data_IF_301368382810
#
_entry.id   IF_301368382810
#
_cell.length_a   1.000
_cell.length_b   1.000
_cell.length_c   1.000
_cell.angle_alpha   90.00
_cell.angle_beta   90.00
_cell.angle_gamma   90.00
#
_symmetry.space_group_name_H-M   'P 1'
#
loop_
_entity.id
_entity.type
_entity.pdbx_description
1 polymer ?
#
# COMPACT_ATOMS: atom_id res chain seq x y z
N UNK A 1 -40.38 5.60 53.13
CA UNK A 1 -39.97 6.40 51.40
C UNK A 1 -39.15 7.53 51.87
N UNK A 2 -38.14 7.58 50.97
CA UNK A 2 -37.17 8.70 50.59
C UNK A 2 -37.81 9.82 50.06
N UNK A 3 -37.38 11.30 50.68
CA UNK A 3 -37.77 12.28 50.55
C UNK A 3 -37.75 12.68 48.54
N UNK A 4 -38.90 13.29 48.68
CA UNK A 4 -39.02 13.97 47.20
C UNK A 4 -37.72 14.82 47.30
N UNK A 5 -37.65 15.43 47.85
CA UNK A 5 -36.34 16.43 47.73
C UNK A 5 -35.05 15.95 47.22
N UNK A 6 -35.24 14.41 47.94
CA UNK A 6 -33.83 13.08 47.35
C UNK A 6 -33.86 13.17 45.70
N UNK A 7 -34.86 12.26 45.32
CA UNK A 7 -35.38 12.39 43.96
C UNK A 7 -35.34 13.68 43.43
N UNK A 8 -35.29 14.57 43.60
CA UNK A 8 -35.10 15.98 42.81
C UNK A 8 -33.19 16.26 42.55
N UNK A 9 -32.61 15.75 43.80
CA UNK A 9 -31.05 15.99 43.62
C UNK A 9 -30.63 14.67 42.89
N UNK A 10 -31.41 13.64 42.72
CA UNK A 10 -30.82 12.75 41.73
C UNK A 10 -31.15 12.83 40.54
N UNK A 11 -31.90 13.48 40.33
CA UNK A 11 -32.48 14.16 38.42
C UNK A 11 -31.74 14.86 37.97
N UNK A 12 -31.29 16.13 39.17
CA UNK A 12 -30.12 17.54 38.59
C UNK A 12 -29.01 16.64 38.34
N UNK A 13 -28.34 15.75 39.30
CA UNK A 13 -27.41 14.98 38.89
C UNK A 13 -27.31 14.38 37.85
N UNK A 14 -28.23 13.38 37.52
CA UNK A 14 -28.42 12.84 36.68
C UNK A 14 -28.25 13.43 34.96
N UNK A 15 -29.48 14.59 34.46
CA UNK A 15 -28.90 15.39 33.78
C UNK A 15 -27.70 16.10 33.33
N UNK A 16 -26.94 16.29 34.33
CA UNK A 16 -25.80 16.65 34.41
C UNK A 16 -24.85 16.08 33.85
N UNK A 17 -24.74 14.62 34.23
CA UNK A 17 -24.02 13.65 34.24
C UNK A 17 -24.16 13.04 32.52
N UNK A 18 -25.42 12.75 32.27
CA UNK A 18 -25.95 11.89 30.93
C UNK A 18 -24.92 12.21 29.72
N UNK A 19 -24.82 13.31 29.20
CA UNK A 19 -24.18 14.19 28.33
C UNK A 19 -22.78 13.30 28.08
N UNK A 20 -22.21 12.76 29.32
CA UNK A 20 -20.80 12.33 29.64
C UNK A 20 -20.78 10.95 30.02
N UNK A 21 -22.14 10.28 30.41
CA UNK A 21 -22.31 8.75 30.72
C UNK A 21 -22.53 7.96 29.38
N UNK A 22 -21.63 6.68 29.15
CA UNK A 22 -21.69 5.79 28.57
C UNK A 22 -22.64 4.65 29.20
N UNK A 23 -23.10 3.69 28.59
CA UNK A 23 -24.04 2.15 29.05
C UNK A 23 -23.38 1.91 30.37
N UNK A 24 -21.98 1.51 30.39
CA UNK A 24 -21.24 0.90 31.23
C UNK A 24 -21.58 1.98 32.33
N UNK A 25 -20.98 2.80 32.35
CA UNK A 25 -20.38 4.20 33.21
C UNK A 25 -21.94 4.46 34.09
N UNK A 26 -22.95 4.82 33.40
CA UNK A 26 -24.39 4.79 33.69
C UNK A 26 -24.61 3.92 34.85
N UNK A 27 -24.65 2.85 34.47
CA UNK A 27 -24.78 1.54 35.32
C UNK A 27 -24.25 1.60 36.69
N UNK A 28 -22.75 1.49 36.62
CA UNK A 28 -22.16 2.09 37.78
C UNK A 28 -22.51 3.23 38.62
N UNK A 29 -22.65 4.31 37.59
CA UNK A 29 -23.36 5.53 38.91
C UNK A 29 -24.80 5.34 39.14
N UNK A 30 -25.57 4.46 38.38
CA UNK A 30 -26.90 4.98 39.08
C UNK A 30 -27.19 3.93 40.19
N UNK A 31 -26.09 2.58 40.09
CA UNK A 31 -25.97 1.80 41.24
C UNK A 31 -25.49 2.10 42.49
N UNK A 32 -24.07 3.10 42.42
CA UNK A 32 -23.64 3.73 43.17
C UNK A 32 -24.78 4.55 44.65
N UNK A 33 -25.31 5.38 43.54
CA UNK A 33 -26.49 6.37 44.48
C UNK A 33 -27.27 5.48 44.54
N UNK A 34 -28.13 4.45 44.18
CA UNK A 34 -28.79 3.57 45.19
C UNK A 34 -28.33 3.10 46.00
N UNK A 35 -26.63 2.48 45.83
CA UNK A 35 -26.46 1.78 47.49
C UNK A 35 -26.11 3.30 48.31
N UNK A 36 -25.63 3.99 48.39
CA UNK A 36 -25.46 5.09 48.98
C UNK A 36 -26.72 5.77 49.73
N UNK A 37 -28.05 5.30 49.38
CA UNK A 37 -29.17 5.79 49.77
C UNK A 37 -30.19 4.44 51.03
N UNK A 38 -29.37 3.50 50.68
CA UNK A 38 -29.65 2.10 51.38
C UNK A 38 -31.00 1.78 51.49
N UNK A 39 -32.00 1.69 52.12
CA UNK A 39 -33.90 0.70 51.77
C UNK A 39 -34.30 2.04 51.03
N UNK A 40 -34.40 1.19 49.38
CA UNK A 40 -35.24 2.35 49.32
C UNK A 40 -35.30 2.80 47.85
N UNK A 41 -32.96 3.14 48.06
CA UNK A 41 -32.74 3.72 46.89
C UNK A 41 -33.11 3.39 45.96
N UNK A 42 -32.85 1.76 45.09
CA UNK A 42 -33.21 1.61 43.64
C UNK A 42 -34.91 2.23 42.98
N UNK A 43 -35.06 1.89 44.63
CA UNK A 43 -37.04 2.83 43.69
C UNK A 43 -36.87 4.35 43.40
N UNK A 44 -36.05 5.08 43.90
CA UNK A 44 -35.71 6.39 44.06
C UNK A 44 -34.53 7.12 43.13
N UNK A 45 -33.84 5.98 42.62
CA UNK A 45 -33.16 6.39 41.68
C UNK A 45 -33.47 6.27 40.49
N UNK A 46 -34.65 5.42 39.98
CA UNK A 46 -35.52 4.42 39.28
C UNK A 46 -36.53 5.51 38.84
N UNK A 47 -36.99 6.09 39.91
CA UNK A 47 -37.99 7.71 39.23
C UNK A 47 -37.10 8.68 39.22
N UNK A 48 -36.28 9.07 39.51
CA UNK A 48 -35.48 10.13 38.98
C UNK A 48 -35.00 10.87 37.82
N UNK A 49 -34.54 9.41 37.03
CA UNK A 49 -33.56 8.56 36.38
C UNK A 49 -33.98 8.23 35.13
N UNK A 50 -35.54 7.87 35.39
CA UNK A 50 -36.27 6.75 34.34
C UNK A 50 -35.41 5.56 33.85
N UNK A 51 -34.39 5.14 34.40
CA UNK A 51 -34.01 3.64 34.57
C UNK A 51 -34.43 2.80 34.74
N UNK A 52 -34.15 1.33 34.37
CA UNK A 52 -35.13 0.53 34.82
C UNK A 52 -34.11 0.07 36.23
N UNK A 53 -34.87 -0.24 36.92
CA UNK A 53 -34.99 -1.21 38.34
C UNK A 53 -33.79 -2.55 37.65
N UNK A 54 -34.15 -3.21 36.76
CA UNK A 54 -32.84 -4.09 36.71
C UNK A 54 -31.07 -4.06 35.89
N UNK A 55 -31.59 -2.71 35.25
CA UNK A 55 -30.36 -1.95 35.07
C UNK A 55 -29.48 -1.23 36.37
N UNK A 56 -30.03 -1.08 37.25
CA UNK A 56 -29.74 -0.56 38.37
C UNK A 56 -29.16 -1.80 39.42
N UNK A 57 -29.87 -2.90 39.20
CA UNK A 57 -29.54 -4.28 40.46
C UNK A 57 -28.09 -4.94 39.20
N UNK A 58 -28.46 -4.77 38.49
CA UNK A 58 -26.99 -4.96 37.14
C UNK A 58 -26.02 -4.18 37.62
N UNK A 59 -26.00 -2.66 37.74
CA UNK A 59 -25.11 -2.06 38.26
C UNK A 59 -24.46 -2.49 39.74
N UNK A 60 -25.69 -2.65 40.48
CA UNK A 60 -25.19 -3.01 42.02
C UNK A 60 -24.27 -4.05 42.02
N UNK A 61 -24.53 -5.48 41.49
CA UNK A 61 -23.99 -6.54 41.26
C UNK A 61 -22.48 -6.69 40.90
N UNK A 62 -22.23 -5.77 39.70
CA UNK A 62 -20.54 -5.10 39.18
C UNK A 62 -20.05 -4.58 39.53
N UNK A 63 -20.54 -4.00 40.80
CA UNK A 63 -19.97 -2.96 41.77
C UNK A 63 -19.25 -3.93 43.03
N UNK A 64 -20.54 -4.98 43.53
CA UNK A 64 -19.56 -6.13 44.70
C UNK A 64 -18.81 -6.74 44.18
N UNK A 65 -18.43 -6.97 43.07
CA UNK A 65 -17.53 -7.81 42.15
C UNK A 65 -16.46 -7.16 41.76
N UNK A 66 -15.39 -6.78 42.31
CA UNK A 66 -14.27 -5.95 42.09
C UNK A 66 -12.85 -6.24 41.62
N UNK A 67 -13.16 -7.83 41.36
CA UNK A 67 -12.05 -8.26 40.69
C UNK A 67 -12.57 -8.51 38.94
N UNK A 68 -13.47 -8.29 38.35
CA UNK A 68 -14.29 -8.22 37.25
C UNK A 68 -13.72 -6.94 36.43
N UNK A 69 -13.72 -5.84 37.18
CA UNK A 69 -13.52 -4.29 36.70
C UNK A 69 -11.92 -4.03 36.39
N UNK A 70 -10.98 -5.07 37.24
CA UNK A 70 -9.35 -4.47 37.12
C UNK A 70 -8.51 -4.93 36.93
N UNK A 71 -9.11 -6.01 36.17
CA UNK A 71 -7.99 -6.58 35.39
C UNK A 71 -8.25 -6.85 33.82
N UNK A 72 -8.75 -5.66 33.61
CA UNK A 72 -9.05 -5.28 31.65
C UNK A 72 -8.72 -3.90 31.68
N UNK A 73 -7.34 -3.57 31.69
CA UNK A 73 -6.62 -2.44 30.83
C UNK A 73 -5.58 -2.83 29.54
N UNK A 74 -5.30 -2.44 28.38
CA UNK A 74 -6.36 -1.24 28.07
C UNK A 74 -7.24 -2.28 26.89
N UNK A 75 -8.11 -2.46 26.88
CA UNK A 75 -8.97 -2.71 25.79
C UNK A 75 -10.24 -1.96 25.40
N UNK A 76 -10.26 -0.51 25.57
CA UNK A 76 -10.98 0.31 25.26
C UNK A 76 -12.35 0.24 24.76
N UNK A 77 -13.12 -0.83 23.61
CA UNK A 77 -13.67 -0.28 22.76
C UNK A 77 -14.57 -1.62 22.73
N UNK A 78 -15.28 -2.01 24.20
CA UNK A 78 -16.63 -2.88 23.94
C UNK A 78 -17.46 -2.74 25.29
N UNK A 79 -18.11 -1.79 24.88
CA UNK A 79 -19.11 -0.99 25.68
C UNK A 79 -20.10 -2.12 26.23
N UNK A 80 -20.31 -2.92 25.18
CA UNK A 80 -21.54 -3.99 25.00
C UNK A 80 -20.68 -5.68 26.05
N UNK A 81 -21.77 -6.31 26.40
CA UNK A 81 -20.83 -7.54 26.06
C UNK A 81 -21.32 -8.68 24.53
N UNK A 82 -20.33 -9.85 24.39
CA UNK A 82 -20.81 -10.33 23.38
C UNK A 82 -22.08 -10.95 23.05
N UNK A 83 -22.42 -10.64 22.22
CA UNK A 83 -23.65 -10.47 21.65
C UNK A 83 -25.07 -9.32 21.29
N UNK A 84 -24.33 -8.33 22.29
CA UNK A 84 -24.91 -6.98 22.32
C UNK A 84 -24.96 -6.08 21.06
N UNK A 85 -24.52 -6.65 19.69
CA UNK A 85 -24.53 -5.96 18.56
C UNK A 85 -25.55 -5.64 17.61
N UNK A 86 -25.46 -4.91 16.84
CA UNK A 86 -26.62 -5.09 15.08
C UNK A 86 -26.26 -6.31 14.64
N UNK A 87 -26.82 -7.29 14.56
CA UNK A 87 -26.92 -9.02 13.80
C UNK A 87 -26.41 -8.74 12.47
N UNK A 88 -25.33 -9.38 12.19
CA UNK A 88 -24.68 -9.74 10.87
C UNK A 88 -25.60 -9.69 9.59
N UNK A 89 -25.27 -8.74 8.80
CA UNK A 89 -26.27 -8.45 7.53
C UNK A 89 -26.48 -10.19 7.01
N UNK A 90 -25.38 -10.53 7.18
CA UNK A 90 -25.57 -11.99 6.68
C UNK A 90 -26.47 -13.30 7.31
N UNK A 91 -26.89 -12.62 8.49
CA UNK A 91 -27.57 -13.12 9.29
C UNK A 91 -29.00 -12.58 9.03
N UNK A 92 -29.47 -11.87 8.42
CA UNK A 92 -30.54 -10.85 7.92
C UNK A 92 -31.02 -10.64 6.54
N UNK A 93 -30.02 -11.08 5.62
CA UNK A 93 -30.12 -11.39 3.93
C UNK A 93 -29.73 -12.76 3.76
N UNK A 94 -30.30 -13.62 3.34
CA UNK A 94 -29.42 -15.40 3.02
C UNK A 94 -29.10 -15.42 1.95
N UNK A 95 -29.56 -13.87 1.08
CA UNK A 95 -29.50 -14.14 -0.53
C UNK A 95 -28.16 -13.81 -0.79
N UNK A 96 -27.73 -12.71 -0.37
CA UNK A 96 -26.53 -11.33 0.12
C UNK A 96 -25.04 -12.58 -0.45
N UNK A 97 -25.06 -13.68 0.33
CA UNK A 97 -23.77 -14.08 -0.09
C UNK A 97 -23.79 -15.29 -1.46
N UNK A 98 -24.63 -15.80 -1.69
CA UNK A 98 -25.08 -16.22 -2.82
C UNK A 98 -24.93 -15.63 -3.62
N UNK A 99 -25.65 -14.32 -4.20
CA UNK A 99 -25.21 -13.49 -5.44
C UNK A 99 -24.33 -12.58 -5.12
N UNK A 100 -23.36 -12.55 -3.98
CA UNK A 100 -22.17 -11.78 -4.21
C UNK A 100 -21.51 -12.74 -4.86
N UNK A 101 -21.27 -14.56 -4.57
CA UNK A 101 -20.82 -15.14 -5.10
C UNK A 101 -21.16 -15.61 -7.10
N UNK A 102 -22.00 -15.64 -7.14
CA UNK A 102 -22.51 -15.30 -8.30
C UNK A 102 -22.26 -14.11 -9.30
N UNK A 103 -21.69 -12.75 -8.10
CA UNK A 103 -20.97 -11.86 -9.09
C UNK A 103 -19.06 -12.11 -9.02
N UNK A 104 -19.08 -12.55 -8.27
CA UNK A 104 -17.57 -12.95 -7.80
C UNK A 104 -17.39 -14.77 -8.97
N UNK A 105 -18.47 -15.18 -9.50
CA UNK A 105 -18.30 -16.24 -10.29
C UNK A 105 -17.42 -16.07 -11.78
N UNK A 106 -16.44 -16.98 -12.60
CA UNK A 106 -16.37 -16.40 -13.82
C UNK A 106 -17.84 -17.48 -14.21
N UNK A 107 -19.01 -17.07 -14.69
CA UNK A 107 -19.96 -17.63 -15.59
C UNK A 107 -19.73 -17.71 -16.90
N UNK A 108 -18.18 -17.50 -17.53
CA UNK A 108 -17.68 -17.90 -18.92
C UNK A 108 -16.10 -18.21 -19.23
N UNK A 109 -15.77 -19.37 -19.22
CA UNK A 109 -15.00 -20.15 -19.25
C UNK A 109 -14.30 -21.54 -18.68
N UNK A 110 -15.60 -22.45 -18.79
CA UNK A 110 -14.84 -23.53 -18.76
C UNK A 110 -15.05 -24.33 -17.61
N UNK A 111 -15.44 -25.43 -17.27
CA UNK A 111 -15.04 -26.74 -16.42
C UNK A 111 -15.30 -26.47 -14.90
N UNK A 112 -15.97 -26.81 -14.30
CA UNK A 112 -17.00 -27.09 -12.94
C UNK A 112 -16.23 -27.91 -11.58
N UNK A 113 -14.92 -27.78 -11.84
CA UNK A 113 -14.35 -28.03 -10.82
C UNK A 113 -12.76 -27.08 -10.48
N UNK A 114 -12.89 -26.03 -10.12
CA UNK A 114 -11.45 -24.77 -10.22
C UNK A 114 -11.69 -24.14 -9.31
N UNK A 115 -10.81 -24.16 -8.14
CA UNK A 115 -11.08 -23.49 -6.71
C UNK A 115 -10.26 -21.96 -7.27
N UNK A 116 -10.55 -21.77 -8.44
CA UNK A 116 -9.94 -19.72 -8.73
C UNK A 116 -10.94 -19.32 -9.58
N UNK A 117 -11.89 -18.47 -8.34
CA UNK A 117 -12.73 -17.48 -8.75
C UNK A 117 -11.74 -16.11 -8.49
N UNK A 118 -12.26 -15.23 -10.35
CA UNK A 118 -11.99 -13.72 -10.15
C UNK A 118 -12.27 -13.28 -10.49
N UNK A 119 -12.73 -11.74 -9.99
CA UNK A 119 -13.09 -10.83 -9.85
C UNK A 119 -11.92 -9.32 -10.72
N UNK A 120 -12.75 -8.46 -11.84
CA UNK A 120 -11.56 -7.37 -12.02
C UNK A 120 -12.68 -6.34 -11.64
N UNK A 121 -13.77 -6.33 -11.13
CA UNK A 121 -14.81 -5.54 -10.41
C UNK A 121 -14.34 -4.96 -8.87
N UNK A 122 -14.34 -3.67 -8.80
CA UNK A 122 -13.71 -3.25 -7.57
C UNK A 122 -14.77 -3.23 -6.81
N UNK A 123 -14.79 -3.22 -5.10
CA UNK A 123 -15.56 -3.19 -4.21
C UNK A 123 -17.24 -2.37 -4.62
N UNK A 124 -16.96 -1.35 -5.38
CA UNK A 124 -17.79 -0.08 -5.50
C UNK A 124 -18.99 -0.96 -6.34
N UNK A 125 -18.24 -1.18 -7.65
CA UNK A 125 -18.93 -2.34 -8.91
C UNK A 125 -19.91 -3.19 -7.87
N UNK A 126 -19.33 -3.98 -7.05
CA UNK A 126 -20.19 -5.31 -6.37
C UNK A 126 -21.34 -4.45 -6.03
N UNK A 127 -20.86 -3.60 -5.37
CA UNK A 127 -21.72 -2.62 -3.92
C UNK A 127 -23.04 -2.37 -5.21
N UNK A 128 -22.71 -1.81 -6.17
CA UNK A 128 -23.96 -1.22 -7.00
C UNK A 128 -24.29 -2.07 -7.68
N UNK A 129 -23.91 -3.16 -8.01
CA UNK A 129 -24.60 -4.90 -8.64
C UNK A 129 -25.40 -5.55 -8.01
N UNK A 130 -24.59 -5.70 -6.21
CA UNK A 130 -25.92 -6.14 -5.45
C UNK A 130 -26.85 -5.31 -4.77
N UNK A 131 -26.80 -3.97 -5.03
CA UNK A 131 -27.79 -2.62 -4.28
C UNK A 131 -28.96 -2.80 -5.32
N UNK A 132 -27.82 -2.73 -6.74
CA UNK A 132 -29.39 -3.33 -7.96
C UNK A 132 -30.60 -4.60 -7.87
N UNK A 133 -29.39 -5.60 -7.08
CA UNK A 133 -30.65 -6.34 -6.80
C UNK A 133 -31.37 -6.84 -5.65
N UNK A 134 -31.13 -5.66 -4.71
CA UNK A 134 -32.46 -5.25 -3.90
C UNK A 134 -31.72 -5.52 -2.78
N UNK A 135 -30.15 -5.74 -2.19
CA UNK A 135 -29.51 -5.30 -1.19
C UNK A 135 -29.07 -4.06 -0.65
N UNK A 136 -29.62 -3.89 0.64
CA UNK A 136 -28.86 -2.60 1.32
C UNK A 136 -27.43 -3.15 1.74
N UNK A 137 -26.09 -2.95 0.82
CA UNK A 137 -24.89 -2.69 1.19
C UNK A 137 -23.78 -1.94 1.19
N UNK A 138 -23.27 -1.85 1.47
CA UNK A 138 -21.96 -1.23 1.59
C UNK A 138 -20.66 -1.41 1.64
N UNK A 139 -20.12 -0.41 0.46
CA UNK A 139 -18.10 -1.22 0.27
C UNK A 139 -17.46 -1.85 1.04
N UNK A 140 -17.95 -1.58 2.23
CA UNK A 140 -17.29 -1.67 3.81
C UNK A 140 -17.68 -2.93 3.66
N UNK A 141 -18.84 -3.28 3.86
CA UNK A 141 -19.93 -4.71 4.22
C UNK A 141 -18.94 -5.78 3.05
N UNK A 142 -19.17 -5.29 1.81
CA UNK A 142 -18.51 -6.06 0.72
C UNK A 142 -16.82 -6.53 0.75
N UNK A 143 -16.20 -5.49 1.41
CA UNK A 143 -14.62 -6.05 1.47
C UNK A 143 -14.93 -6.95 2.63
N UNK A 144 -15.62 -7.18 3.63
CA UNK A 144 -15.11 -7.52 5.00
C UNK A 144 -16.00 -9.51 4.46
N UNK A 145 -17.11 -9.06 3.52
CA UNK A 145 -17.58 -10.70 3.03
C UNK A 145 -16.30 -11.39 2.31
N UNK A 146 -16.02 -10.61 1.12
CA UNK A 146 -15.07 -11.02 0.22
C UNK A 146 -13.38 -11.53 1.37
N UNK A 147 -13.39 -11.20 1.97
CA UNK A 147 -12.38 -11.13 3.52
C UNK A 147 -12.75 -12.83 4.10
N UNK A 148 -14.01 -12.76 4.72
CA UNK A 148 -14.57 -13.73 5.11
C UNK A 148 -14.45 -15.28 4.12
N UNK A 149 -15.06 -14.78 2.59
CA UNK A 149 -14.88 -15.50 1.75
C UNK A 149 -13.32 -16.46 0.75
N UNK A 150 -12.42 -15.81 2.25
CA UNK A 150 -11.49 -16.16 1.78
C UNK A 150 -10.53 -15.36 0.49
N UNK A 151 -11.25 -14.20 -0.11
CA UNK A 151 -10.84 -13.51 -1.22
C UNK A 151 -9.36 -12.51 -0.69
N UNK A 152 -8.76 -11.74 -0.95
CA UNK A 152 -7.76 -10.76 -1.25
C UNK A 152 -7.74 -9.93 -2.35
N UNK A 153 -7.22 -8.51 -2.39
CA UNK A 153 -7.02 -7.79 -2.80
C UNK A 153 -5.57 -8.05 -3.95
N UNK A 154 -5.30 -9.17 -4.97
CA UNK A 154 -4.02 -9.45 -5.73
C UNK A 154 -3.64 -8.39 -6.66
N UNK A 155 -2.24 -7.83 -6.42
CA UNK A 155 -2.07 -7.10 -7.93
C UNK A 155 -1.44 -8.23 -9.12
N UNK A 156 -1.55 -8.23 -10.15
CA UNK A 156 -1.16 -8.94 -11.20
C UNK A 156 0.59 -9.10 -10.62
N UNK A 157 1.22 -10.28 -10.56
CA UNK A 157 2.65 -10.41 -10.28
C UNK A 157 2.76 -11.16 -11.71
N UNK A 158 3.85 -10.67 -11.99
CA UNK A 158 4.88 -11.09 -13.10
C UNK A 158 5.56 -12.60 -12.94
N UNK A 159 5.04 -13.29 -12.78
CA UNK A 159 5.50 -14.81 -12.42
C UNK A 159 5.60 -15.70 -13.25
N UNK A 160 5.25 -16.20 -14.81
CA UNK A 160 5.47 -16.51 -15.61
C UNK A 160 6.82 -15.79 -16.58
N UNK A 161 7.95 -16.24 -15.79
CA UNK A 161 9.07 -16.33 -16.54
C UNK A 161 9.33 -18.14 -17.23
N UNK A 162 9.99 -17.89 -18.45
CA UNK A 162 10.18 -18.74 -18.98
C UNK A 162 11.33 -20.31 -18.44
N UNK A 163 10.94 -21.37 -18.59
CA UNK A 163 11.32 -22.24 -18.43
C UNK A 163 12.51 -21.88 -17.09
N UNK A 164 12.87 -22.41 -15.70
CA UNK A 164 13.77 -22.42 -15.18
C UNK A 164 15.25 -23.34 -15.17
N UNK A 165 16.03 -22.03 -16.16
CA UNK A 165 17.02 -22.46 -16.58
C UNK A 165 18.10 -22.47 -15.58
N UNK A 166 18.47 -23.95 -15.16
CA UNK A 166 20.25 -24.21 -14.22
C UNK A 166 20.90 -23.29 -14.25
N UNK A 167 21.70 -22.48 -15.31
CA UNK A 167 22.01 -21.67 -15.99
C UNK A 167 22.02 -20.19 -14.91
N UNK A 168 20.94 -19.59 -14.88
CA UNK A 168 20.63 -18.60 -14.82
C UNK A 168 21.37 -18.00 -13.01
N UNK A 169 21.41 -18.96 -12.27
CA UNK A 169 21.13 -18.69 -11.09
C UNK A 169 23.46 -19.10 -10.67
N UNK A 170 24.18 -19.79 -11.80
CA UNK A 170 25.51 -19.60 -11.84
C UNK A 170 25.65 -18.14 -12.47
N UNK A 171 24.96 -17.40 -13.37
CA UNK A 171 25.57 -16.79 -14.04
C UNK A 171 24.98 -15.21 -12.75
N UNK A 172 24.31 -15.55 -11.40
CA UNK A 172 23.76 -14.61 -11.12
C UNK A 172 25.17 -14.53 -10.02
N UNK A 173 25.01 -15.84 -9.26
CA UNK A 173 26.55 -16.18 -8.75
C UNK A 173 28.15 -14.92 -8.90
N UNK A 174 28.26 -15.62 -10.38
CA UNK A 174 29.36 -15.37 -11.05
C UNK A 174 29.23 -13.94 -10.93
N UNK A 175 27.90 -13.18 -11.10
CA UNK A 175 27.64 -11.46 -10.71
C UNK A 175 27.94 -11.40 -9.76
N UNK A 176 27.13 -11.62 -8.50
CA UNK A 176 27.44 -11.18 -7.25
C UNK A 176 29.15 -11.53 -6.62
N UNK A 177 29.93 -12.17 -6.69
CA UNK A 177 31.39 -12.24 -6.63
C UNK A 177 32.24 -11.78 -7.37
N UNK A 178 31.53 -11.15 -8.22
CA UNK A 178 32.66 -9.87 -9.18
C UNK A 178 32.22 -8.76 -8.30
N UNK A 179 31.36 -8.12 -8.16
CA UNK A 179 30.57 -6.91 -7.38
C UNK A 179 31.43 -7.22 -6.31
N UNK A 180 31.48 -7.99 -4.95
CA UNK A 180 31.82 -8.58 -4.09
C UNK A 180 33.47 -8.16 -4.27
N UNK A 181 34.59 -8.75 -4.85
CA UNK A 181 35.58 -8.33 -5.66
C UNK A 181 36.10 -6.52 -5.81
N UNK A 182 34.91 -5.95 -6.35
CA UNK A 182 35.46 -5.16 -6.88
C UNK A 182 35.31 -4.28 -5.76
N UNK A 183 34.04 -4.03 -4.58
CA UNK A 183 33.81 -3.73 -3.64
C UNK A 183 35.27 -3.67 -2.31
N UNK A 184 35.85 -4.65 -2.61
CA UNK A 184 37.07 -5.15 -1.86
C UNK A 184 38.51 -4.13 -1.76
N UNK A 185 38.13 -4.05 -3.39
CA UNK A 185 39.17 -3.28 -3.91
C UNK A 185 38.95 -1.97 -4.20
N UNK A 186 37.64 -1.22 -3.40
CA UNK A 186 37.41 0.29 -3.68
C UNK A 186 37.22 0.82 -4.87
N UNK A 187 37.02 -0.41 -5.91
CA UNK A 187 36.07 -0.01 -7.17
C UNK A 187 34.93 0.06 -7.22
N UNK A 188 34.25 1.23 -8.45
CA UNK A 188 32.89 1.30 -8.29
C UNK A 188 32.32 0.60 -9.33
N UNK A 189 31.31 0.26 -8.82
CA UNK A 189 29.85 -0.80 -9.56
C UNK A 189 28.67 0.15 -9.72
N UNK A 190 28.65 -0.10 -10.92
CA UNK A 190 27.17 0.80 -11.14
C UNK A 190 26.15 -0.32 -12.21
N UNK A 191 24.88 0.16 -11.28
CA UNK A 191 23.87 -0.74 -12.37
C UNK A 191 22.84 -0.03 -13.08
N UNK A 192 22.72 -0.06 -14.62
CA UNK A 192 22.42 0.90 -15.67
C UNK A 192 21.09 0.24 -16.53
N UNK A 193 20.09 0.88 -16.85
CA UNK A 193 18.71 0.31 -16.92
C UNK A 193 18.04 1.75 -17.94
N UNK A 194 17.04 1.62 -18.41
CA UNK A 194 16.29 2.57 -19.57
C UNK A 194 14.93 1.97 -18.70
N UNK A 195 14.37 3.61 -17.96
CA UNK A 195 13.11 3.14 -17.48
C UNK A 195 12.04 2.99 -18.76
N UNK A 196 10.92 2.63 -18.83
CA UNK A 196 9.65 2.80 -19.93
C UNK A 196 9.75 4.12 -20.10
N UNK A 197 9.33 4.14 -21.01
CA UNK A 197 9.24 6.47 -21.59
C UNK A 197 8.13 6.88 -20.99
N UNK A 198 8.19 8.03 -20.33
CA UNK A 198 7.02 8.73 -19.48
C UNK A 198 6.75 9.86 -20.74
N UNK A 199 5.30 9.95 -20.36
CA UNK A 199 4.85 11.06 -21.01
C UNK A 199 4.93 12.71 -20.61
N UNK A 200 5.41 13.53 -21.23
CA UNK A 200 5.64 14.66 -20.21
C UNK A 200 4.38 14.98 -20.65
N UNK A 201 3.55 16.24 -20.13
CA UNK A 201 2.63 17.12 -20.02
C UNK A 201 1.60 16.75 -19.15
N UNK A 202 0.24 17.13 -19.07
CA UNK A 202 -0.35 17.32 -18.29
C UNK A 202 -1.58 15.95 -18.19
N UNK A 203 -0.65 14.95 -18.27
CA UNK A 203 -1.41 13.55 -18.82
C UNK A 203 -1.21 13.10 -17.05
N UNK A 204 -2.51 11.76 -16.89
CA UNK A 204 -3.33 10.69 -16.15
C UNK A 204 -1.71 10.18 -15.65
N UNK A 205 -1.75 10.03 -14.77
CA UNK A 205 -0.05 9.10 -14.25
C UNK A 205 -0.80 8.26 -12.81
N UNK A 206 -0.65 7.11 -13.03
CA UNK A 206 -1.47 5.80 -11.75
C UNK A 206 -0.87 6.50 -10.41
N UNK A 207 -2.01 6.35 -9.66
CA UNK A 207 -1.87 6.23 -8.12
C UNK A 207 -3.24 7.27 -7.44
N UNK A 208 -2.72 7.41 -6.10
CA UNK A 208 -3.53 9.08 -5.74
C UNK A 208 -2.66 9.92 -4.96
N UNK A 209 -2.80 11.03 -4.64
CA UNK A 209 -2.31 11.69 -3.76
C UNK A 209 -3.58 12.44 -2.86
N UNK A 210 -3.13 12.94 -1.50
CA UNK A 210 -3.72 13.99 -0.55
C UNK A 210 -4.24 15.19 -1.50
N UNK A 211 -5.31 15.93 -1.68
CA UNK A 211 -5.45 17.21 -2.28
C UNK A 211 -7.10 18.01 -1.21
N UNK A 212 -6.67 18.97 -1.76
CA UNK A 212 -8.09 20.01 -0.80
C UNK A 212 -9.23 19.30 -1.28
N UNK A 213 -10.13 18.79 -0.87
CA UNK A 213 -11.75 18.48 -1.11
C UNK A 213 -12.06 19.43 -2.20
N UNK A 214 -12.37 18.22 -3.10
CA UNK A 214 -12.94 19.23 -4.70
C UNK A 214 -12.01 20.15 -5.52
N UNK A 215 -11.20 19.75 -5.27
CA UNK A 215 -9.48 20.50 -6.12
C UNK A 215 -8.99 19.10 -6.91
N UNK A 216 -9.47 18.26 -7.27
CA UNK A 216 -8.54 17.46 -8.19
C UNK A 216 -7.77 18.22 -9.02
N UNK A 217 -6.56 17.38 -9.53
CA UNK A 217 -5.31 18.28 -10.42
C UNK A 217 -6.09 17.88 -11.83
N UNK A 218 -6.54 18.54 -13.04
CA UNK A 218 -7.17 18.54 -13.92
C UNK A 218 -6.01 17.52 -14.91
N UNK A 219 -6.21 16.70 -15.19
CA UNK A 219 -5.06 15.86 -16.62
C UNK A 219 -6.51 15.94 -17.60
N UNK A 220 -5.76 15.82 -18.59
CA UNK A 220 -6.21 15.90 -19.91
C UNK A 220 -7.04 15.06 -20.51
N UNK A 221 -7.92 14.52 -20.92
CA UNK A 221 -8.83 13.51 -20.96
C UNK A 221 -8.60 12.36 -21.49
N UNK A 222 -7.13 12.78 -23.09
CA UNK A 222 -6.92 11.89 -23.68
C UNK A 222 -5.37 11.83 -23.74
N UNK A 223 -4.85 10.62 -23.63
CA UNK A 223 -3.28 10.42 -23.70
C UNK A 223 -2.66 10.54 -25.20
N UNK A 224 -3.56 11.56 -25.97
CA UNK A 224 -3.01 11.78 -27.18
C UNK A 224 -1.81 12.82 -27.45
N UNK A 225 -0.91 12.13 -27.53
CA UNK A 225 0.47 12.64 -27.67
C UNK A 225 0.14 14.36 -28.55
N UNK A 226 0.84 15.38 -27.67
CA UNK A 226 0.99 16.49 -28.03
C UNK A 226 2.85 16.27 -28.54
N UNK A 227 2.80 16.53 -29.69
CA UNK A 227 3.41 16.54 -30.81
C UNK A 227 5.05 17.61 -30.51
N UNK A 228 4.53 18.69 -29.70
CA UNK A 228 5.52 19.85 -29.19
C UNK A 228 6.17 19.15 -27.81
N UNK A 229 5.83 18.38 -26.69
CA UNK A 229 5.89 18.25 -25.52
C UNK A 229 6.91 16.82 -24.87
N UNK A 230 6.59 16.38 -26.48
CA UNK A 230 7.54 15.53 -26.54
C UNK A 230 7.15 13.78 -25.32
N UNK A 231 8.07 12.80 -25.57
CA UNK A 231 8.08 11.56 -24.62
C UNK A 231 9.77 11.76 -24.11
N UNK A 232 10.10 11.34 -22.44
CA UNK A 232 10.69 11.31 -22.13
C UNK A 232 11.14 9.96 -21.49
N UNK A 233 12.49 9.35 -22.35
CA UNK A 233 13.01 8.51 -21.60
C UNK A 233 14.48 8.87 -20.64
N UNK A 234 13.73 8.36 -19.17
CA UNK A 234 14.75 8.28 -18.22
C UNK A 234 15.63 7.08 -18.23
N UNK A 235 17.20 7.41 -18.46
CA UNK A 235 17.99 6.56 -18.15
C UNK A 235 18.36 6.49 -16.70
N UNK A 236 18.89 5.47 -16.17
CA UNK A 236 19.23 5.55 -14.19
C UNK A 236 20.44 4.92 -14.72
N UNK A 237 21.28 5.83 -13.83
CA UNK A 237 22.63 4.54 -13.15
C UNK A 237 22.58 4.82 -11.72
N UNK A 238 22.85 3.74 -10.92
CA UNK A 238 22.61 3.42 -9.35
C UNK A 238 23.71 2.63 -8.83
N UNK A 239 24.55 4.01 -8.79
CA UNK A 239 25.66 3.27 -7.74
C UNK A 239 25.26 2.33 -6.52
N UNK A 240 26.14 1.24 -7.01
CA UNK A 240 25.82 -0.17 -5.90
C UNK A 240 26.97 0.18 -4.73
N UNK A 241 27.84 0.97 -4.69
CA UNK A 241 29.15 1.00 -3.63
C UNK A 241 28.47 2.46 -2.63
N UNK A 242 27.94 3.48 -3.61
CA UNK A 242 28.52 4.36 -2.93
C UNK A 242 26.35 4.47 -2.40
N UNK A 243 25.49 3.55 -2.52
CA UNK A 243 24.02 3.66 -2.84
C UNK A 243 23.84 5.01 -3.17
N UNK A 244 23.52 5.49 -4.11
CA UNK A 244 23.70 6.77 -4.70
C UNK A 244 23.09 6.55 -6.27
N UNK A 245 21.97 7.48 -6.55
CA UNK A 245 21.17 7.16 -7.77
C UNK A 245 20.92 8.99 -8.85
N UNK A 246 21.54 8.47 -10.11
CA UNK A 246 21.80 9.00 -11.16
C UNK A 246 20.78 9.55 -12.33
N UNK A 247 20.02 10.12 -12.88
CA UNK A 247 18.72 9.92 -13.67
C UNK A 247 19.42 10.85 -14.65
N UNK A 248 19.33 10.46 -16.24
CA UNK A 248 19.48 11.70 -17.18
C UNK A 248 18.78 11.12 -18.05
N UNK A 249 17.49 12.22 -18.12
CA UNK A 249 16.22 12.55 -19.00
C UNK A 249 16.41 12.54 -20.29
N UNK A 250 16.46 11.61 -21.44
CA UNK A 250 16.24 11.95 -23.08
C UNK A 250 15.07 12.35 -23.56
N UNK A 251 15.10 13.53 -24.45
CA UNK A 251 14.15 14.30 -25.49
C UNK A 251 13.88 13.19 -26.20
N UNK A 252 14.81 12.23 -27.14
CA UNK A 252 14.67 11.51 -28.02
C UNK A 252 14.61 10.12 -27.87
N UNK A 253 15.30 9.44 -28.68
CA UNK A 253 15.08 7.99 -28.69
C UNK A 253 16.27 7.30 -27.64
N UNK A 254 16.00 5.87 -27.23
CA UNK A 254 16.93 5.30 -26.15
C UNK A 254 17.77 4.98 -27.02
N UNK A 255 18.89 5.27 -27.40
CA UNK A 255 20.05 4.77 -28.08
C UNK A 255 21.14 4.49 -27.25
N UNK A 256 22.58 3.67 -28.21
CA UNK A 256 23.39 3.32 -27.09
C UNK A 256 24.45 4.41 -26.51
N UNK A 257 24.37 5.48 -27.60
CA UNK A 257 25.03 6.61 -27.42
C UNK A 257 24.17 7.46 -26.01
N UNK A 258 23.17 7.26 -26.02
CA UNK A 258 22.17 8.02 -25.09
C UNK A 258 22.56 7.35 -23.90
N UNK A 259 22.65 6.09 -23.58
CA UNK A 259 23.02 5.10 -22.37
C UNK A 259 24.57 5.08 -21.99
N UNK A 260 25.22 5.47 -22.88
CA UNK A 260 26.69 6.03 -22.67
C UNK A 260 27.07 6.93 -22.03
N UNK A 261 26.37 8.22 -22.80
CA UNK A 261 26.64 9.42 -21.90
C UNK A 261 25.63 9.65 -21.10
N UNK A 262 24.93 9.02 -20.57
CA UNK A 262 24.10 9.00 -19.26
C UNK A 262 25.51 8.62 -18.22
N UNK A 263 25.75 7.62 -18.47
CA UNK A 263 27.34 6.74 -17.44
C UNK A 263 28.21 8.21 -17.68
N UNK A 264 28.33 8.51 -19.19
CA UNK A 264 29.37 9.46 -18.99
C UNK A 264 29.90 11.18 -18.04
N UNK A 265 28.23 11.42 -18.03
CA UNK A 265 27.35 12.67 -17.20
C UNK A 265 27.61 12.73 -15.47
N UNK A 266 27.16 11.01 -14.98
CA UNK A 266 27.18 10.18 -14.03
C UNK A 266 28.41 10.77 -13.18
N UNK A 267 29.61 10.16 -14.48
CA UNK A 267 31.38 10.01 -13.88
C UNK A 267 31.40 11.35 -13.64
N UNK A 268 31.57 12.07 -14.48
CA UNK A 268 31.73 13.77 -14.35
C UNK A 268 31.20 14.42 -13.24
N UNK A 269 29.91 14.02 -13.09
CA UNK A 269 29.23 14.92 -12.12
C UNK A 269 29.07 14.21 -10.66
N UNK A 270 29.12 13.07 -10.70
CA UNK A 270 29.22 12.37 -9.15
C UNK A 270 30.08 11.23 -9.19
N UNK A 271 30.00 10.26 -10.28
CA UNK A 271 31.48 9.34 -9.88
C UNK A 271 32.67 9.55 -9.43
N UNK A 272 33.55 10.89 -10.39
CA UNK A 272 34.55 11.15 -10.23
C UNK A 272 34.80 11.41 -8.90
N UNK A 273 34.18 12.16 -8.05
CA UNK A 273 34.23 12.59 -6.66
C UNK A 273 34.10 11.69 -5.84
N UNK A 274 32.57 10.68 -5.76
CA UNK A 274 32.67 9.63 -4.79
C UNK A 274 33.94 8.60 -4.87
N UNK A 275 34.74 8.74 -6.27
CA UNK A 275 35.28 7.40 -6.08
C UNK A 275 36.74 7.76 -6.73
N UNK A 276 37.82 8.83 -6.19
CA UNK A 276 38.75 9.57 -6.93
C UNK A 276 39.84 8.11 -7.30
N UNK A 277 40.24 7.22 -6.50
CA UNK A 277 41.06 6.32 -6.88
C UNK A 277 40.43 5.21 -7.73
N UNK A 278 39.89 5.24 -8.25
CA UNK A 278 38.97 4.19 -9.30
C UNK A 278 39.93 3.90 -10.24
N UNK A 279 40.72 3.11 -11.02
CA UNK A 279 40.72 2.25 -12.23
C UNK A 279 39.82 1.75 -13.27
N UNK A 280 39.09 1.03 -12.38
CA UNK A 280 38.16 0.06 -12.77
C UNK A 280 37.22 0.47 -12.76
N UNK A 281 35.83 -0.03 -13.53
CA UNK A 281 34.16 0.54 -13.61
C UNK A 281 33.65 -0.55 -14.00
N UNK A 282 32.72 -1.27 -13.22
CA UNK A 282 32.28 -2.30 -13.20
C UNK A 282 30.23 -1.89 -13.82
N UNK A 283 29.95 -2.16 -14.74
CA UNK A 283 28.79 -2.35 -15.16
C UNK A 283 27.76 -3.64 -15.14
N UNK A 284 26.89 -3.32 -14.41
CA UNK A 284 25.70 -4.28 -14.60
C UNK A 284 24.36 -3.29 -15.58
N UNK A 285 24.12 -4.63 -16.36
CA UNK A 285 23.24 -3.73 -17.17
C UNK A 285 22.04 -4.96 -17.60
N UNK A 286 20.84 -4.79 -18.19
CA UNK A 286 19.98 -5.70 -18.51
C UNK A 286 20.10 -6.00 -20.50
N UNK A 287 19.36 -7.12 -20.59
CA UNK A 287 19.94 -7.36 -21.94
C UNK A 287 18.90 -6.76 -23.47
N UNK A 288 18.62 -5.81 -22.75
CA UNK A 288 17.42 -5.12 -23.39
C UNK A 288 18.06 -3.84 -24.00
N UNK A 289 17.34 -3.70 -25.21
CA UNK A 289 17.42 -2.34 -25.55
C UNK A 289 18.55 -1.55 -25.90
N UNK A 290 19.29 -0.51 -25.85
CA UNK A 290 20.33 0.66 -25.71
C UNK A 290 21.50 0.20 -25.49
N UNK A 291 21.15 -0.74 -24.08
CA UNK A 291 22.47 -1.64 -23.39
C UNK A 291 22.54 -2.83 -23.97
N UNK A 292 21.88 -3.40 -24.95
CA UNK A 292 21.99 -5.03 -24.99
C UNK A 292 23.54 -5.18 -25.56
N UNK A 293 24.28 -6.72 -25.32
CA UNK A 293 25.31 -7.09 -25.27
C UNK A 293 25.48 -7.56 -27.10
N UNK A 294 24.25 -7.65 -27.68
CA UNK A 294 24.53 -7.75 -29.24
C UNK A 294 24.27 -5.98 -29.98
N UNK A 295 24.20 -5.27 -29.28
CA UNK A 295 24.49 -4.18 -30.01
C UNK A 295 25.96 -3.43 -30.08
N UNK A 296 26.26 -3.62 -31.50
CA UNK A 296 27.82 -3.48 -31.76
C UNK A 296 27.91 -1.96 -31.42
N UNK A 297 27.25 -0.74 -31.19
CA UNK A 297 27.41 0.80 -31.68
C UNK A 297 27.27 0.98 -29.62
N UNK A 298 26.80 -0.25 -28.74
CA UNK A 298 26.81 -0.25 -27.43
C UNK A 298 28.32 -0.55 -27.19
N UNK A 299 28.87 -1.17 -27.55
CA UNK A 299 30.15 -1.86 -27.13
C UNK A 299 31.40 -0.73 -27.87
N UNK A 300 30.66 -0.15 -28.91
CA UNK A 300 32.03 1.09 -29.48
C UNK A 300 31.69 2.01 -28.36
N UNK A 301 30.95 2.32 -28.30
CA UNK A 301 30.36 4.03 -27.62
C UNK A 301 31.08 3.55 -25.58
N UNK A 302 31.09 2.05 -25.07
CA UNK A 302 31.75 1.97 -24.16
C UNK A 302 33.24 1.73 -24.38
N UNK A 303 33.61 1.43 -25.43
CA UNK A 303 34.88 1.53 -25.41
C UNK A 303 35.90 2.62 -25.72
N UNK A 304 35.29 3.85 -26.24
CA UNK A 304 35.30 5.21 -26.74
C UNK A 304 35.32 5.87 -25.25
N UNK A 305 34.41 5.33 -23.94
CA UNK A 305 34.09 5.71 -22.93
C UNK A 305 35.42 5.56 -22.19
N UNK A 306 35.73 4.19 -21.85
CA UNK A 306 36.87 3.54 -21.38
C UNK A 306 38.12 4.50 -21.26
N UNK A 307 38.40 4.66 -22.91
CA UNK A 307 39.63 5.42 -23.58
C UNK A 307 39.71 6.84 -22.77
N UNK A 308 38.22 7.66 -22.85
CA UNK A 308 38.18 8.98 -22.37
C UNK A 308 39.00 9.06 -20.76
N UNK A 309 38.01 8.44 -20.39
CA UNK A 309 37.92 8.18 -18.80
C UNK A 309 39.56 7.33 -18.20
N UNK A 310 39.44 7.35 -19.14
CA UNK A 310 41.16 5.95 -18.64
C UNK A 310 40.91 4.83 -17.59
N UNK A 311 40.25 4.79 -17.75
CA UNK A 311 39.39 3.19 -16.88
C UNK A 311 39.30 2.08 -18.03
N UNK A 312 39.70 0.67 -16.90
CA UNK A 312 39.18 -0.18 -17.58
C UNK A 312 37.96 -0.73 -17.21
N UNK A 313 36.61 -0.58 -18.43
CA UNK A 313 35.30 -0.98 -17.83
C UNK A 313 35.10 -2.31 -18.02
N UNK A 314 34.00 -3.41 -16.68
CA UNK A 314 34.14 -4.58 -16.94
C UNK A 314 32.85 -4.22 -16.93
N UNK A 315 32.16 -5.43 -17.98
CA UNK A 315 30.47 -5.26 -18.28
C UNK A 315 29.72 -6.64 -18.28
N UNK A 316 29.07 -6.79 -17.16
CA UNK A 316 28.03 -8.22 -17.08
C UNK A 316 26.92 -7.73 -17.03
N UNK A 317 26.64 -8.76 -18.01
CA UNK A 317 24.61 -8.66 -18.50
C UNK A 317 23.84 -9.86 -17.72
N UNK A 318 22.96 -9.31 -17.03
CA UNK A 318 21.85 -10.60 -16.08
C UNK A 318 21.18 -11.26 -17.17
N UNK A 319 20.90 -12.64 -16.95
CA UNK A 319 20.25 -13.28 -17.95
C UNK A 319 18.86 -12.87 -18.13
N UNK A 320 18.60 -13.17 -19.95
CA UNK A 320 17.38 -12.88 -20.11
C UNK A 320 15.82 -13.43 -19.57
N UNK A 321 14.68 -12.09 -19.20
CA UNK A 321 13.84 -12.30 -18.56
C UNK A 321 13.77 -12.23 -16.88
N UNK A 322 15.38 -11.26 -16.29
CA UNK A 322 15.49 -11.47 -15.30
C UNK A 322 15.89 -9.51 -14.61
N UNK A 323 14.94 -8.95 -15.34
CA UNK A 323 14.80 -7.09 -15.16
C UNK A 323 14.39 -7.20 -13.78
N UNK A 324 13.62 -7.78 -13.20
CA UNK A 324 13.20 -7.52 -11.62
C UNK A 324 14.40 -8.19 -10.55
N UNK A 325 15.65 -8.39 -11.28
CA UNK A 325 16.65 -8.68 -9.93
C UNK A 325 17.54 -7.53 -10.51
N UNK A 326 17.28 -7.40 -11.33
CA UNK A 326 18.50 -5.07 -11.24
C UNK A 326 18.34 -4.39 -10.06
N UNK A 327 19.38 -4.47 -9.73
CA UNK A 327 19.08 -3.25 -8.12
C UNK A 327 18.56 -1.62 -8.59
N UNK A 328 18.73 -1.42 -10.00
CA UNK A 328 18.26 -0.30 -9.95
C UNK A 328 16.68 0.20 -10.18
N UNK A 329 15.58 -1.38 -10.65
CA UNK A 329 14.54 -1.26 -10.95
C UNK A 329 13.55 -1.17 -9.32
N UNK A 330 14.32 -1.68 -8.04
CA UNK A 330 13.97 -1.69 -7.19
C UNK A 330 14.49 -0.44 -5.85
N UNK A 331 15.42 -0.12 -6.03
CA UNK A 331 16.40 1.09 -5.58
C UNK A 331 16.18 2.00 -5.88
N UNK A 332 16.46 2.43 -7.17
CA UNK A 332 15.93 3.84 -7.97
C UNK A 332 14.75 3.91 -8.82
N UNK A 333 14.25 3.26 -9.50
CA UNK A 333 12.99 3.33 -10.82
C UNK A 333 11.53 3.37 -9.39
N UNK A 334 12.00 2.11 -8.54
CA UNK A 334 10.63 2.35 -7.60
C UNK A 334 9.93 3.69 -6.95
N UNK A 335 11.26 4.28 -6.48
CA UNK A 335 11.31 5.67 -5.75
C UNK A 335 10.82 6.75 -6.81
N UNK A 336 11.02 6.52 -7.99
CA UNK A 336 11.19 7.59 -9.07
C UNK A 336 9.60 7.62 -9.38
N UNK A 337 8.99 5.93 -9.29
CA UNK A 337 7.71 5.75 -9.92
C UNK A 337 7.01 6.75 -8.73
N UNK A 338 7.15 6.42 -7.14
CA UNK A 338 6.61 6.52 -6.43
C UNK A 338 6.67 8.27 -6.04
N UNK A 339 7.64 9.01 -6.77
CA UNK A 339 7.46 10.59 -6.63
C UNK A 339 6.77 11.22 -8.01
N UNK A 340 6.76 9.78 -8.58
CA UNK A 340 5.88 10.92 -9.81
C UNK A 340 4.49 10.01 -9.60
N UNK A 341 3.82 9.57 -8.90
CA UNK A 341 2.31 9.36 -8.69
C UNK A 341 1.24 10.14 -8.90
N UNK A 342 0.42 10.13 -9.54
CA UNK A 342 -0.44 11.23 -9.42
C UNK A 342 -0.23 12.58 -9.88
N UNK A 343 0.82 12.97 -10.03
CA UNK A 343 1.57 14.09 -10.28
C UNK A 343 1.53 14.38 -12.01
N UNK A 344 0.74 15.20 -12.40
CA UNK A 344 1.72 15.76 -13.90
C UNK A 344 2.67 16.06 -14.37
N UNK A 345 3.71 15.71 -15.01
CA UNK A 345 4.99 15.82 -15.37
C UNK A 345 5.06 17.03 -16.10
N UNK A 346 4.79 18.08 -15.40
CA UNK A 346 4.97 19.76 -16.21
C UNK A 346 6.26 19.92 -16.03
N UNK A 347 6.71 20.72 -16.96
CA UNK A 347 7.71 21.55 -16.93
C UNK A 347 7.76 23.06 -15.99
#
# INVERSE_FOLDING_TARGET
MLSEATELIIQQKYEQLKPYLNEASLRAWSAAEALSLGHGGVTSVSRATGLSRTTIHAGMVELSQPQAAATSTPSRTRIRQPGGGRKALVATDAHLLRDLEALVDPATRGDPESPLRWTSKSSAKLTQALQDQGHQISPRTVCTLLDDLGYSLQANRKTREGKEHPERDEQFQHIADTVMDFQKRHQPVISVDAKKKELIGNYKNQGQEWQPQKMPIEVNTHDFMDIQMGKVIPYGVYDITANQGWVTVGLDHDTAQFAVASIRQWWYRMGQVLHPTAKELMITADCGGSNSYRTKLWKWELQQLANELNLTLHICHFPPGTSKWNKIEHRLFSQITENWRSRALVT
#
